data_IF_000376778695
#
_entry.id   IF_000376778695
#
_cell.length_a   1.000
_cell.length_b   1.000
_cell.length_c   1.000
_cell.angle_alpha   90.00
_cell.angle_beta   90.00
_cell.angle_gamma   90.00
#
_symmetry.space_group_name_H-M   'P 1'
#
loop_
_entity.id
_entity.type
_entity.pdbx_description
1 polymer ?
#
# COMPACT_ATOMS: atom_id res chain seq x y z
N UNK A 1 -23.90 1.84 8.10
CA UNK A 1 -24.40 0.22 8.22
C UNK A 1 -22.54 -0.25 8.02
N UNK A 2 -22.38 -0.11 6.68
CA UNK A 2 -20.62 -0.88 7.03
C UNK A 2 -19.97 -0.36 8.05
N UNK A 3 -19.50 0.65 8.86
CA UNK A 3 -18.94 1.21 9.90
C UNK A 3 -19.31 0.94 10.97
N UNK A 4 -20.65 0.31 11.15
CA UNK A 4 -20.70 -0.40 12.11
C UNK A 4 -20.32 -1.84 12.68
N UNK A 5 -19.85 -2.34 11.46
CA UNK A 5 -19.13 -3.64 11.37
C UNK A 5 -17.54 -3.34 11.64
N UNK A 6 -17.20 -3.67 12.40
CA UNK A 6 -15.61 -4.43 12.77
C UNK A 6 -14.96 -5.02 12.15
N UNK A 7 -13.60 -4.38 11.42
CA UNK A 7 -13.11 -5.06 10.34
C UNK A 7 -11.56 -5.07 10.40
N UNK A 8 -11.02 -4.75 11.97
CA UNK A 8 -9.36 -4.39 11.70
C UNK A 8 -8.89 -5.79 11.42
N UNK A 9 -7.71 -5.35 10.35
CA UNK A 9 -7.01 -6.14 9.59
C UNK A 9 -6.17 -7.71 10.67
N UNK A 10 -6.52 -8.71 9.91
CA UNK A 10 -6.05 -10.23 10.94
C UNK A 10 -6.73 -10.55 11.77
N UNK A 11 -7.97 -9.86 12.00
CA UNK A 11 -8.81 -9.99 13.35
C UNK A 11 -10.07 -10.88 12.38
N UNK A 12 -11.02 -11.76 13.57
CA UNK A 12 -11.85 -12.32 12.96
C UNK A 12 -13.20 -11.98 12.69
N UNK A 13 -13.06 -10.75 12.96
CA UNK A 13 -14.55 -9.36 12.35
C UNK A 13 -14.44 -9.18 10.91
N UNK A 14 -13.11 -9.31 10.69
CA UNK A 14 -12.92 -8.82 9.17
C UNK A 14 -12.70 -10.30 8.08
N UNK A 15 -12.13 -11.26 8.73
CA UNK A 15 -12.84 -12.56 7.98
C UNK A 15 -14.27 -12.86 8.14
N UNK A 16 -15.30 -12.44 9.25
CA UNK A 16 -16.46 -11.88 8.98
C UNK A 16 -17.50 -11.23 7.76
N UNK A 17 -16.90 -10.15 7.63
CA UNK A 17 -17.49 -9.34 6.97
C UNK A 17 -17.99 -9.54 5.56
N UNK A 18 -17.31 -10.53 4.74
CA UNK A 18 -17.59 -10.11 3.55
C UNK A 18 -18.76 -11.28 3.23
N UNK A 19 -19.30 -12.33 4.14
CA UNK A 19 -20.10 -12.45 4.55
C UNK A 19 -21.92 -11.79 4.52
N UNK A 20 -21.47 -10.64 5.14
CA UNK A 20 -22.09 -9.92 6.07
C UNK A 20 -22.45 -8.93 4.88
N UNK A 21 -21.74 -8.17 4.06
CA UNK A 21 -21.44 -7.35 3.35
C UNK A 21 -22.29 -8.00 1.93
N UNK A 22 -21.86 -9.66 1.64
CA UNK A 22 -22.81 -10.04 0.25
C UNK A 22 -24.06 -10.12 0.65
N UNK A 23 -24.49 -11.04 2.02
CA UNK A 23 -25.77 -10.91 1.94
C UNK A 23 -26.85 -9.05 2.14
N UNK A 24 -25.93 -8.29 2.38
CA UNK A 24 -26.66 -7.12 2.07
C UNK A 24 -26.92 -6.54 0.80
N UNK A 25 -26.15 -7.17 -0.09
CA UNK A 25 -25.84 -6.45 -1.58
C UNK A 25 -27.73 -7.37 -2.23
N UNK A 26 -27.77 -6.43 -3.31
CA UNK A 26 -29.05 -7.27 -4.00
C UNK A 26 -28.68 -7.17 -5.75
N UNK A 27 -27.78 -7.45 -6.39
CA UNK A 27 -27.52 -7.34 -7.59
C UNK A 27 -27.74 -8.64 -8.51
N UNK A 28 -27.36 -8.92 -9.80
CA UNK A 28 -27.92 -9.94 -10.31
C UNK A 28 -26.93 -11.13 -9.85
N UNK A 29 -25.48 -11.23 -9.51
CA UNK A 29 -25.01 -12.16 -9.13
C UNK A 29 -24.24 -11.50 -7.67
N UNK A 30 -24.05 -11.88 -6.73
CA UNK A 30 -23.19 -11.92 -5.25
C UNK A 30 -22.59 -12.70 -5.38
N UNK A 31 -21.39 -13.27 -4.55
CA UNK A 31 -20.55 -13.98 -3.81
C UNK A 31 -19.47 -13.79 -3.28
N UNK A 32 -19.15 -14.50 -2.22
CA UNK A 32 -17.93 -14.49 -1.33
C UNK A 32 -16.48 -15.31 -2.05
N UNK A 33 -15.63 -14.39 -2.18
CA UNK A 33 -14.02 -15.26 -2.85
C UNK A 33 -12.84 -15.48 -1.81
N UNK A 34 -13.26 -16.84 -1.65
CA UNK A 34 -12.27 -16.83 -0.64
C UNK A 34 -10.42 -16.49 -1.35
N UNK A 35 -10.09 -16.23 -0.49
CA UNK A 35 -8.06 -16.21 -1.02
C UNK A 35 -7.43 -17.53 -0.53
N UNK A 36 -6.80 -17.67 -1.22
CA UNK A 36 -6.34 -18.99 -1.65
C UNK A 36 -4.87 -19.03 -0.20
N UNK A 37 -5.36 -19.71 0.68
CA UNK A 37 -4.08 -20.30 1.27
C UNK A 37 -3.97 -19.33 2.21
N UNK A 38 -4.82 -17.99 2.82
CA UNK A 38 -5.04 -17.45 3.80
C UNK A 38 -5.30 -17.97 5.15
N UNK A 39 -4.33 -18.18 6.25
CA UNK A 39 -4.35 -18.60 7.26
C UNK A 39 -5.43 -18.17 8.33
N UNK A 40 -5.86 -16.98 8.12
CA UNK A 40 -6.74 -15.94 8.77
C UNK A 40 -8.41 -16.47 8.20
N UNK A 41 -8.67 -16.96 7.57
CA UNK A 41 -10.21 -17.41 6.19
C UNK A 41 -10.55 -16.37 5.45
N UNK A 42 -9.87 -15.61 5.32
CA UNK A 42 -10.11 -13.88 4.39
C UNK A 42 -11.11 -14.40 3.47
N UNK A 43 -11.95 -13.60 2.70
CA UNK A 43 -12.02 -13.67 1.60
C UNK A 43 -12.40 -12.61 0.90
N UNK A 44 -12.29 -12.37 -0.43
CA UNK A 44 -13.04 -11.03 -0.90
C UNK A 44 -14.76 -10.95 -1.32
N UNK A 45 -15.12 -9.74 -1.65
CA UNK A 45 -16.66 -10.12 -2.18
C UNK A 45 -16.78 -9.22 -3.40
N UNK A 46 -17.68 -10.34 -4.33
CA UNK A 46 -17.68 -9.90 -5.41
C UNK A 46 -19.78 -9.33 -6.19
N UNK A 47 -19.95 -8.42 -6.53
CA UNK A 47 -20.62 -8.15 -6.76
C UNK A 47 -21.24 -7.94 -8.80
N UNK A 48 -22.17 -8.28 -9.55
CA UNK A 48 -22.31 -8.25 -10.44
C UNK A 48 -23.51 -7.39 -10.91
N UNK A 49 -23.70 -6.68 -12.19
CA UNK A 49 -24.81 -5.96 -12.22
C UNK A 49 -24.50 -5.96 -13.85
N UNK A 50 -25.63 -6.86 -14.57
CA UNK A 50 -25.23 -6.69 -15.69
C UNK A 50 -25.97 -6.03 -16.63
N UNK A 51 -25.59 -5.25 -17.67
CA UNK A 51 -25.22 -4.82 -18.98
C UNK A 51 -26.19 -5.03 -20.04
N UNK A 52 -26.48 -4.27 -20.86
CA UNK A 52 -26.83 -5.12 -22.08
C UNK A 52 -24.95 -5.33 -23.38
N UNK A 53 -24.48 -4.75 -23.01
CA UNK A 53 -22.70 -4.96 -23.49
C UNK A 53 -21.37 -5.09 -22.97
N UNK A 54 -20.63 -6.14 -23.08
CA UNK A 54 -19.80 -6.72 -23.01
C UNK A 54 -19.08 -5.86 -21.98
N UNK A 55 -19.02 -4.23 -22.26
CA UNK A 55 -17.82 -3.17 -21.84
C UNK A 55 -17.88 -3.34 -20.32
N UNK A 56 -17.11 -3.21 -19.48
CA UNK A 56 -17.30 -3.07 -17.97
C UNK A 56 -16.07 -2.60 -17.28
N UNK A 57 -17.24 -1.74 -16.00
CA UNK A 57 -16.35 -0.92 -15.70
C UNK A 57 -16.25 -1.54 -14.17
N UNK A 58 -15.12 -1.51 -13.19
CA UNK A 58 -14.99 -2.16 -12.42
C UNK A 58 -14.63 -1.19 -10.79
N UNK A 59 -15.57 -1.21 -9.82
CA UNK A 59 -15.59 -0.88 -8.80
C UNK A 59 -14.89 -1.62 -7.98
N UNK A 60 -13.46 -0.75 -7.14
CA UNK A 60 -12.77 -2.25 -6.04
C UNK A 60 -12.40 -1.04 -5.03
N UNK A 61 -12.31 -1.38 -3.79
CA UNK A 61 -11.89 -0.88 -2.62
C UNK A 61 -11.54 -2.19 -1.18
N UNK A 62 -11.33 -1.63 0.06
CA UNK A 62 -11.03 -2.59 0.80
C UNK A 62 -12.08 -2.29 2.19
N UNK A 63 -12.12 -3.02 2.73
CA UNK A 63 -13.28 -2.62 3.85
C UNK A 63 -12.52 -2.68 5.31
N UNK A 64 -11.33 -3.66 5.66
CA UNK A 64 -10.95 -4.27 6.91
C UNK A 64 -9.97 -2.28 6.88
N UNK A 65 -9.66 -2.57 8.02
CA UNK A 65 -9.20 -0.95 8.58
C UNK A 65 -7.81 -1.20 9.58
N UNK A 66 -7.33 -0.04 9.92
CA UNK A 66 -5.78 -0.48 10.64
C UNK A 66 -6.80 -0.76 12.26
N UNK A 67 -5.59 -0.61 13.13
CA UNK A 67 -6.04 -0.78 14.80
C UNK A 67 -6.64 0.54 15.47
N UNK A 68 -7.42 0.09 16.43
CA UNK A 68 -8.39 1.07 17.12
C UNK A 68 -7.17 1.28 18.50
N UNK A 69 -6.31 1.17 18.57
CA UNK A 69 -5.89 1.29 20.18
C UNK A 69 -5.23 2.61 19.97
N UNK A 70 -5.21 3.75 19.12
CA UNK A 70 -4.57 4.88 19.22
C UNK A 70 -6.42 5.73 19.77
N UNK A 71 -7.76 5.26 19.73
CA UNK A 71 -8.24 5.73 20.38
C UNK A 71 -8.30 5.98 22.03
N UNK A 72 -7.57 4.88 22.12
CA UNK A 72 -7.10 4.38 23.85
C UNK A 72 -8.86 4.51 24.58
N UNK A 73 -9.10 5.65 25.27
CA UNK A 73 -10.90 5.29 26.31
C UNK A 73 -12.02 5.67 25.54
N UNK A 74 -11.51 5.59 24.21
CA UNK A 74 -12.53 5.97 23.20
C UNK A 74 -12.91 4.46 22.04
N UNK A 75 -11.96 3.61 22.20
CA UNK A 75 -11.72 2.35 21.72
C UNK A 75 -13.40 1.69 21.65
N UNK A 76 -13.70 1.48 22.37
CA UNK A 76 -14.87 1.03 22.35
C UNK A 76 -16.40 1.68 21.57
N UNK A 77 -15.69 3.10 21.00
CA UNK A 77 -16.83 3.94 19.85
C UNK A 77 -16.36 3.56 19.07
N UNK A 78 -15.11 3.70 18.19
CA UNK A 78 -14.36 3.54 17.00
C UNK A 78 -15.24 3.40 16.15
N UNK A 79 -16.29 2.29 15.78
CA UNK A 79 -17.24 1.52 14.75
C UNK A 79 -18.43 2.34 15.22
N UNK A 80 -18.89 3.34 16.20
CA UNK A 80 -20.14 4.02 16.58
C UNK A 80 -20.38 5.75 16.57
N UNK A 81 -20.14 6.02 15.00
CA UNK A 81 -19.92 7.41 14.41
C UNK A 81 -20.84 9.00 15.65
N UNK A 82 -22.26 8.17 15.85
CA UNK A 82 -23.06 9.34 16.65
C UNK A 82 -22.92 9.56 18.06
N UNK A 83 -21.71 8.06 18.92
CA UNK A 83 -21.41 7.96 20.27
C UNK A 83 -20.21 8.62 20.03
N UNK A 84 -19.05 8.55 19.57
CA UNK A 84 -17.61 8.54 19.17
C UNK A 84 -17.99 10.28 18.86
N UNK A 85 -18.71 10.55 18.35
CA UNK A 85 -18.72 12.37 17.54
C UNK A 85 -18.84 13.09 18.99
N UNK A 86 -19.82 12.61 19.89
CA UNK A 86 -20.45 13.13 21.11
C UNK A 86 -18.52 12.96 22.34
N UNK A 87 -18.31 11.85 22.43
CA UNK A 87 -17.08 11.68 23.12
C UNK A 87 -15.40 12.87 22.94
N UNK A 88 -16.05 12.70 21.03
CA UNK A 88 -14.69 13.11 20.75
C UNK A 88 -14.85 14.92 20.86
N UNK A 89 -16.16 15.05 20.75
CA UNK A 89 -16.51 16.95 21.17
C UNK A 89 -16.16 16.94 22.20
N UNK A 90 -16.46 16.26 23.48
CA UNK A 90 -16.10 16.47 24.54
C UNK A 90 -15.03 16.77 25.04
N UNK A 91 -14.32 15.70 24.46
CA UNK A 91 -12.66 15.45 24.85
C UNK A 91 -11.68 16.83 24.17
N UNK A 92 -11.91 17.32 22.77
CA UNK A 92 -11.63 18.54 22.48
C UNK A 92 -11.88 19.69 23.18
N UNK A 93 -12.49 19.69 23.60
CA UNK A 93 -13.43 21.25 24.35
C UNK A 93 -12.61 20.81 25.85
N UNK A 94 -12.91 19.85 26.47
CA UNK A 94 -12.00 19.81 27.70
C UNK A 94 -10.37 20.11 27.69
N UNK A 95 -9.74 19.01 26.63
CA UNK A 95 -8.55 19.52 26.65
C UNK A 95 -7.80 20.74 25.99
N UNK A 96 -8.72 21.11 24.68
CA UNK A 96 -8.26 22.49 24.06
C UNK A 96 -7.16 21.83 22.51
N UNK A 97 -6.97 20.34 22.94
CA UNK A 97 -6.29 19.72 21.72
C UNK A 97 -6.68 19.86 20.20
N UNK A 98 -5.76 20.20 19.23
CA UNK A 98 -6.23 19.83 17.81
C UNK A 98 -7.74 20.89 17.29
N UNK A 99 -7.87 22.22 17.38
CA UNK A 99 -8.70 23.53 17.17
C UNK A 99 -9.19 23.17 15.70
N UNK A 100 -8.56 22.76 14.88
CA UNK A 100 -9.14 22.16 13.56
C UNK A 100 -10.10 20.84 13.55
N UNK A 101 -9.53 20.16 14.00
CA UNK A 101 -10.54 19.08 14.44
C UNK A 101 -12.11 19.29 14.89
N UNK A 102 -12.03 20.11 15.96
CA UNK A 102 -13.19 20.83 17.02
C UNK A 102 -13.79 21.44 16.41
N UNK A 103 -13.13 22.49 15.10
CA UNK A 103 -13.96 23.37 14.06
C UNK A 103 -14.76 22.25 13.18
N UNK A 104 -13.73 21.18 12.41
CA UNK A 104 -14.77 20.41 11.76
C UNK A 104 -16.41 19.71 12.54
N UNK A 105 -15.91 19.02 13.41
CA UNK A 105 -17.10 18.61 14.13
C UNK A 105 -18.35 19.47 14.75
N UNK A 106 -17.72 20.82 15.41
CA UNK A 106 -18.48 21.36 14.86
C UNK A 106 -19.54 21.94 13.94
N UNK A 107 -18.85 21.57 12.72
CA UNK A 107 -19.54 22.37 11.82
C UNK A 107 -20.96 21.45 11.51
N UNK A 108 -20.62 20.58 11.20
CA UNK A 108 -21.66 19.27 11.32
C UNK A 108 -21.21 18.73 9.88
N UNK A 109 -20.59 18.84 9.51
CA UNK A 109 -19.50 18.89 7.86
C UNK A 109 -19.01 17.19 8.15
N UNK A 110 -18.46 17.20 9.24
CA UNK A 110 -17.35 16.05 9.50
C UNK A 110 -17.90 14.37 10.46
N UNK A 111 -18.07 13.68 10.30
CA UNK A 111 -18.32 12.35 11.05
C UNK A 111 -16.99 11.55 11.34
N UNK A 112 -16.93 11.22 12.84
CA UNK A 112 -15.63 10.49 13.33
C UNK A 112 -15.76 8.97 13.03
N UNK A 113 -14.86 8.18 12.98
CA UNK A 113 -15.24 6.48 13.03
C UNK A 113 -13.61 6.35 11.87
N UNK A 114 -13.38 5.13 12.31
CA UNK A 114 -12.60 4.05 12.00
C UNK A 114 -12.84 3.68 10.92
N UNK A 115 -12.62 3.64 9.73
CA UNK A 115 -12.63 3.37 8.73
C UNK A 115 -14.16 3.61 8.08
N UNK A 116 -14.47 4.50 8.42
CA UNK A 116 -15.45 5.71 7.79
C UNK A 116 -14.90 6.75 6.46
N UNK A 117 -13.66 7.03 6.49
CA UNK A 117 -13.04 7.93 5.84
C UNK A 117 -12.25 6.39 4.62
N UNK A 118 -11.49 5.79 5.64
CA UNK A 118 -10.49 5.07 5.17
C UNK A 118 -11.15 3.49 4.93
N UNK A 119 -11.66 2.82 4.16
CA UNK A 119 -12.07 3.78 2.71
C UNK A 119 -13.71 3.09 2.72
N UNK A 120 -14.67 2.78 4.01
CA UNK A 120 -16.28 2.68 4.00
C UNK A 120 -17.02 3.39 3.26
N UNK A 121 -16.80 4.51 3.38
CA UNK A 121 -17.02 5.64 2.71
C UNK A 121 -17.43 5.71 0.87
N UNK A 122 -16.19 5.54 0.42
CA UNK A 122 -15.81 4.76 -0.93
C UNK A 122 -16.67 4.13 -1.54
N UNK A 123 -16.11 2.77 -0.89
CA UNK A 123 -17.41 1.47 -1.14
C UNK A 123 -19.18 1.65 -0.91
N UNK A 124 -19.49 2.52 -0.35
CA UNK A 124 -20.51 2.83 -0.14
C UNK A 124 -21.26 3.73 -1.15
N UNK A 125 -20.42 4.92 -1.93
CA UNK A 125 -20.58 5.77 -2.55
C UNK A 125 -20.46 4.78 -4.37
N UNK A 126 -19.20 3.86 -4.20
CA UNK A 126 -19.44 2.97 -5.60
C UNK A 126 -20.71 1.83 -6.25
N UNK A 127 -21.00 1.34 -4.44
CA UNK A 127 -22.33 0.50 -4.35
C UNK A 127 -23.88 1.21 -4.48
N UNK A 128 -23.76 2.45 -4.53
CA UNK A 128 -24.42 3.64 -4.79
C UNK A 128 -24.94 3.84 -6.14
N UNK A 129 -23.50 4.38 -6.29
CA UNK A 129 -23.48 4.61 -8.01
C UNK A 129 -23.70 3.42 -9.04
N UNK A 130 -23.41 2.08 -8.48
CA UNK A 130 -23.46 0.98 -9.27
C UNK A 130 -25.27 0.54 -9.40
N UNK A 131 -26.27 0.87 -8.29
CA UNK A 131 -27.43 0.67 -7.95
C UNK A 131 -28.17 1.70 -8.97
N UNK A 132 -28.46 2.98 -8.72
CA UNK A 132 -28.54 3.73 -9.75
C UNK A 132 -28.38 3.79 -11.08
N UNK A 133 -27.27 3.10 -11.59
CA UNK A 133 -26.59 2.95 -13.31
C UNK A 133 -27.79 2.37 -13.94
N UNK A 134 -28.15 2.95 -14.57
CA UNK A 134 -29.12 2.44 -16.06
C UNK A 134 -28.67 2.26 -17.08
N UNK A 135 -27.49 2.28 -17.46
CA UNK A 135 -26.50 2.34 -18.77
C UNK A 135 -26.38 1.01 -19.36
N UNK A 136 -25.77 1.07 -20.49
CA UNK A 136 -25.34 -0.34 -20.85
C UNK A 136 -24.37 -1.26 -20.54
N UNK A 137 -23.14 -0.55 -20.02
CA UNK A 137 -22.13 -1.33 -19.43
C UNK A 137 -22.62 -2.12 -18.46
N UNK A 138 -21.66 -3.32 -18.24
CA UNK A 138 -21.82 -4.17 -17.34
C UNK A 138 -21.08 -3.54 -15.69
N UNK A 139 -20.99 -4.03 -14.52
CA UNK A 139 -20.53 -3.42 -13.24
C UNK A 139 -20.18 -4.64 -12.58
N UNK A 140 -19.07 -4.54 -12.22
CA UNK A 140 -18.33 -5.40 -10.87
C UNK A 140 -17.90 -4.52 -10.29
N UNK A 141 -18.65 -4.67 -8.72
CA UNK A 141 -17.69 -4.35 -7.65
C UNK A 141 -16.80 -5.52 -7.33
N UNK A 142 -16.00 -5.05 -6.37
CA UNK A 142 -14.90 -6.13 -5.50
C UNK A 142 -14.36 -5.37 -4.30
N UNK A 143 -14.95 -6.21 -3.61
CA UNK A 143 -14.54 -5.70 -1.96
C UNK A 143 -13.75 -6.96 -1.39
N UNK A 144 -12.16 -5.80 -1.11
CA UNK A 144 -11.47 -6.60 -0.62
C UNK A 144 -11.14 -6.62 0.81
N UNK A 145 -9.94 -7.46 1.33
CA UNK A 145 -9.05 -7.47 2.48
C UNK A 145 -8.01 -7.50 2.89
N UNK A 146 -7.28 -7.38 3.51
CA UNK A 146 -5.85 -6.87 3.98
C UNK A 146 -5.36 -5.58 3.28
N UNK A 147 -5.94 -5.41 2.84
CA UNK A 147 -5.20 -3.89 2.33
C UNK A 147 -3.97 -3.11 3.21
N UNK A 148 -5.01 -3.37 4.17
CA UNK A 148 -3.57 -2.44 5.43
C UNK A 148 -2.33 -3.06 5.90
N UNK A 149 -2.59 -4.45 5.05
CA UNK A 149 -1.01 -5.38 5.93
C UNK A 149 -0.10 -6.02 4.63
N UNK A 150 -1.12 -6.66 3.54
CA UNK A 150 -0.45 -7.52 3.00
C UNK A 150 -0.75 -6.95 1.45
N UNK A 151 -2.13 -6.83 1.43
CA UNK A 151 -2.69 -6.40 0.22
C UNK A 151 -2.95 -8.11 -0.44
N UNK A 152 -3.27 -9.26 0.59
CA UNK A 152 -4.18 -9.94 -0.11
C UNK A 152 -4.95 -10.40 -0.89
N UNK A 153 -5.99 -9.59 0.22
CA UNK A 153 -7.33 -9.62 -1.28
C UNK A 153 -6.84 -9.21 -2.60
N UNK A 154 -6.52 -7.86 -2.76
CA UNK A 154 -6.32 -7.29 -4.01
C UNK A 154 -5.13 -8.51 -5.08
N UNK A 155 -4.59 -8.80 -4.61
CA UNK A 155 -3.61 -9.94 -4.85
C UNK A 155 -4.17 -11.19 -5.21
N UNK A 156 -5.56 -11.61 -4.46
CA UNK A 156 -6.26 -12.71 -5.05
C UNK A 156 -7.28 -12.42 -6.18
N UNK A 157 -7.94 -10.85 -5.52
CA UNK A 157 -9.12 -10.43 -6.99
C UNK A 157 -8.56 -10.43 -7.53
N UNK A 158 -7.53 -10.32 -8.61
CA UNK A 158 -6.70 -10.01 -10.06
C UNK A 158 -7.08 -11.49 -10.60
N UNK A 159 -6.55 -12.48 -10.49
CA UNK A 159 -6.71 -14.00 -10.85
C UNK A 159 -8.32 -13.95 -11.12
N UNK A 160 -9.49 -13.73 -9.81
CA UNK A 160 -10.17 -13.94 -9.87
C UNK A 160 -11.23 -13.02 -10.52
N UNK A 161 -10.87 -11.55 -10.73
CA UNK A 161 -11.32 -11.06 -11.76
C UNK A 161 -11.29 -10.71 -13.18
N UNK A 162 -9.99 -11.67 -13.54
CA UNK A 162 -9.52 -12.25 -14.94
C UNK A 162 -10.77 -13.50 -15.51
N UNK A 163 -10.55 -14.74 -14.29
CA UNK A 163 -11.62 -15.96 -14.42
C UNK A 163 -12.80 -15.06 -14.88
N UNK A 164 -13.39 -14.77 -13.82
CA UNK A 164 -15.04 -13.95 -14.12
C UNK A 164 -15.31 -13.17 -15.72
N UNK A 165 -14.05 -12.26 -15.80
CA UNK A 165 -13.92 -11.37 -17.54
C UNK A 165 -13.97 -12.99 -18.55
N UNK A 166 -13.14 -13.64 -18.41
CA UNK A 166 -13.37 -15.01 -19.15
C UNK A 166 -14.69 -16.10 -19.57
N UNK A 167 -15.46 -16.05 -18.19
CA UNK A 167 -16.44 -17.23 -18.29
C UNK A 167 -17.47 -15.95 -18.35
N UNK A 168 -17.53 -15.00 -18.45
CA UNK A 168 -18.79 -13.86 -19.10
C UNK A 168 -18.68 -13.10 -19.63
N UNK A 169 -17.59 -13.41 -20.46
CA UNK A 169 -17.29 -12.40 -21.66
C UNK A 169 -16.68 -11.03 -21.76
N UNK A 170 -16.39 -10.24 -20.41
CA UNK A 170 -16.39 -9.21 -20.13
C UNK A 170 -14.92 -8.46 -20.61
N UNK A 171 -15.08 -7.14 -21.49
CA UNK A 171 -14.44 -6.67 -21.70
C UNK A 171 -14.02 -5.18 -20.61
N UNK A 172 -12.81 -5.29 -19.67
CA UNK A 172 -12.57 -4.66 -18.68
C UNK A 172 -12.43 -3.07 -19.25
N UNK A 173 -13.13 -1.91 -19.39
CA UNK A 173 -12.48 -1.07 -19.85
C UNK A 173 -11.97 0.37 -18.89
N UNK A 174 -12.41 0.25 -17.16
CA UNK A 174 -11.38 0.61 -16.57
C UNK A 174 -12.08 0.24 -15.25
N UNK A 175 -11.32 0.01 -14.19
CA UNK A 175 -10.96 0.30 -12.42
C UNK A 175 -10.77 1.17 -12.21
N UNK A 176 -11.89 1.50 -11.06
CA UNK A 176 -11.80 2.76 -10.25
C UNK A 176 -11.65 1.91 -8.72
N UNK A 177 -10.68 2.46 -8.28
CA UNK A 177 -10.19 2.36 -6.68
C UNK A 177 -11.17 3.68 -5.93
N UNK A 178 -11.72 3.15 -5.20
CA UNK A 178 -12.66 3.79 -4.17
C UNK A 178 -12.05 4.20 -2.81
N UNK A 179 -10.62 4.26 -2.87
CA UNK A 179 -9.81 4.77 -1.46
C UNK A 179 -9.98 5.76 -1.02
N UNK A 180 -9.38 6.16 0.04
CA UNK A 180 -9.42 7.54 0.82
C UNK A 180 -8.20 8.60 0.38
N UNK A 181 -8.60 9.90 0.22
CA UNK A 181 -7.44 10.84 0.52
C UNK A 181 -7.42 12.06 1.46
N UNK A 182 -6.63 11.72 2.35
CA UNK A 182 -6.55 12.82 3.53
C UNK A 182 -6.18 13.93 2.94
N UNK A 183 -6.68 15.50 3.47
CA UNK A 183 -6.09 16.98 3.04
C UNK A 183 -6.39 17.53 4.21
N UNK A 184 -5.59 17.94 5.39
CA UNK A 184 -5.18 19.13 6.13
C UNK A 184 -5.84 20.71 5.95
N UNK A 185 -5.75 20.62 4.29
CA UNK A 185 -5.92 21.67 3.43
C UNK A 185 -7.56 22.50 3.72
N UNK A 186 -7.38 22.76 2.32
CA UNK A 186 -9.08 23.11 2.20
C UNK A 186 -9.95 22.06 1.20
N UNK A 187 -9.27 20.95 1.31
CA UNK A 187 -9.78 19.59 0.54
C UNK A 187 -9.58 19.62 -0.95
N UNK A 188 -8.89 20.73 -1.38
CA UNK A 188 -8.38 20.82 -2.81
C UNK A 188 -7.79 19.34 -3.16
N UNK A 189 -6.91 19.22 -2.22
CA UNK A 189 -5.74 17.84 -2.82
C UNK A 189 -6.42 16.82 -2.30
N UNK A 190 -7.49 16.67 -1.95
CA UNK A 190 -8.43 15.24 -1.35
C UNK A 190 -9.54 14.99 -1.99
N UNK A 191 -9.91 16.10 -3.17
CA UNK A 191 -10.44 16.36 -4.43
C UNK A 191 -10.27 15.95 -5.23
N UNK A 192 -10.33 14.46 -5.88
CA UNK A 192 -8.96 14.57 -6.87
C UNK A 192 -9.22 13.54 -8.02
N UNK A 193 -9.11 13.33 -8.85
CA UNK A 193 -9.38 11.82 -9.39
C UNK A 193 -7.45 11.87 -9.45
N UNK A 194 -7.12 10.03 -9.23
CA UNK A 194 -5.84 10.12 -9.14
C UNK A 194 -5.76 9.15 -10.85
N UNK A 195 -4.70 9.54 -11.54
CA UNK A 195 -5.25 8.31 -12.49
C UNK A 195 -3.51 7.30 -12.40
N UNK A 196 -3.32 7.05 -11.73
CA UNK A 196 -2.65 5.98 -10.82
C UNK A 196 -2.01 6.28 -9.74
N UNK A 197 -0.82 5.34 -8.92
CA UNK A 197 -0.61 5.59 -7.76
C UNK A 197 0.98 5.06 -7.73
N UNK A 198 1.39 5.82 -6.73
CA UNK A 198 3.05 5.68 -6.78
C UNK A 198 3.00 3.97 -6.12
N UNK A 199 4.23 3.73 -6.43
CA UNK A 199 5.11 2.52 -6.58
C UNK A 199 5.71 2.56 -5.02
N UNK A 200 6.10 1.19 -4.30
CA UNK A 200 6.75 1.47 -2.94
C UNK A 200 7.60 0.47 -3.36
N UNK A 201 8.84 -0.29 -3.39
CA UNK A 201 9.96 -1.25 -2.66
C UNK A 201 10.28 -0.63 -1.26
N UNK A 202 10.34 -2.12 -0.25
CA UNK A 202 11.42 -1.92 0.51
C UNK A 202 12.87 -2.49 0.58
N UNK A 203 13.46 -1.37 0.08
CA UNK A 203 15.02 -1.56 -0.28
C UNK A 203 15.49 -2.21 1.07
N UNK A 204 16.42 -3.21 1.33
CA UNK A 204 17.26 -3.82 2.23
C UNK A 204 18.43 -3.77 1.88
N UNK A 205 19.71 -3.93 2.88
CA UNK A 205 20.87 -4.79 3.01
C UNK A 205 20.89 -4.91 4.53
N UNK A 206 21.80 -6.74 4.19
CA UNK A 206 22.61 -7.37 5.19
C UNK A 206 24.10 -6.35 5.19
N UNK A 207 24.63 -6.66 6.19
CA UNK A 207 26.26 -6.05 6.11
C UNK A 207 26.87 -7.32 7.49
N UNK A 208 27.70 -7.94 6.32
CA UNK A 208 28.75 -8.64 7.37
C UNK A 208 29.99 -8.28 7.60
N UNK A 209 30.11 -8.12 8.68
CA UNK A 209 31.71 -7.82 9.18
C UNK A 209 32.64 -8.65 9.42
N UNK A 210 33.80 -8.21 9.85
CA UNK A 210 35.09 -8.91 10.23
C UNK A 210 34.79 -8.87 11.48
N UNK A 211 34.32 -9.45 12.86
CA UNK A 211 34.32 -9.03 14.23
C UNK A 211 35.61 -8.97 14.83
N UNK A 212 36.34 -8.23 15.54
CA UNK A 212 37.20 -8.24 16.45
C UNK A 212 36.88 -8.03 17.60
N UNK A 213 38.22 -7.28 18.82
CA UNK A 213 37.60 -6.95 20.07
C UNK A 213 38.15 -5.90 19.82
N UNK A 214 37.46 -4.71 20.69
CA UNK A 214 36.77 -3.20 20.81
C UNK A 214 38.02 -2.89 21.11
N UNK A 215 38.78 -3.04 21.86
CA UNK A 215 40.43 -2.75 21.71
C UNK A 215 41.33 -2.39 20.78
N UNK A 216 40.70 -3.49 19.54
CA UNK A 216 41.85 -3.40 18.08
C UNK A 216 40.66 -3.41 16.94
N UNK A 217 40.12 -1.86 16.66
CA UNK A 217 38.69 -2.17 16.05
C UNK A 217 39.31 -1.49 14.50
N UNK A 218 40.63 -1.45 13.81
CA UNK A 218 41.44 -1.49 12.67
C UNK A 218 41.77 -2.92 12.40
N UNK A 219 41.74 -3.74 13.08
CA UNK A 219 42.28 -5.31 12.61
C UNK A 219 40.63 -5.90 12.61
N UNK A 220 39.74 -5.23 12.40
CA UNK A 220 38.49 -5.70 11.51
C UNK A 220 37.47 -4.75 10.99
N UNK A 221 36.46 -5.22 11.04
CA UNK A 221 35.16 -4.25 9.98
C UNK A 221 34.08 -4.59 10.34
N UNK A 222 33.69 -3.49 11.21
CA UNK A 222 32.36 -3.48 12.27
C UNK A 222 31.30 -2.98 11.52
N UNK A 223 30.63 -4.09 11.27
CA UNK A 223 29.18 -4.22 10.19
C UNK A 223 28.22 -2.98 10.43
N UNK A 224 28.08 -2.65 11.91
CA UNK A 224 27.71 -1.41 12.36
C UNK A 224 28.01 -0.02 11.71
N UNK A 225 29.42 0.06 11.74
CA UNK A 225 29.80 1.35 10.91
C UNK A 225 29.24 1.47 9.51
N UNK A 226 29.90 -0.27 8.92
CA UNK A 226 29.03 0.56 7.25
C UNK A 226 28.21 0.45 7.38
N UNK A 227 26.74 -0.43 7.65
CA UNK A 227 25.17 0.14 7.99
C UNK A 227 25.28 1.72 8.23
N UNK A 228 26.21 2.77 8.87
CA UNK A 228 26.24 3.51 9.00
C UNK A 228 25.98 4.71 7.98
N UNK A 229 27.44 4.30 7.53
CA UNK A 229 27.53 4.75 5.86
C UNK A 229 26.81 4.48 4.88
N UNK A 230 25.63 3.06 4.81
CA UNK A 230 24.37 2.91 4.09
C UNK A 230 23.29 4.23 4.16
N UNK A 231 23.49 4.16 5.90
CA UNK A 231 22.22 5.16 6.06
C UNK A 231 22.25 6.39 5.55
N UNK A 232 23.73 6.98 5.69
CA UNK A 232 23.84 8.78 5.60
C UNK A 232 24.07 8.54 4.14
N UNK A 233 24.27 7.51 3.17
CA UNK A 233 24.59 7.94 1.91
C UNK A 233 22.82 7.74 1.05
N UNK A 234 22.06 6.78 1.20
CA UNK A 234 20.48 6.38 0.92
C UNK A 234 19.47 7.36 1.49
N UNK A 235 19.60 7.43 3.00
CA UNK A 235 18.64 8.45 3.30
C UNK A 235 18.37 10.10 3.09
N UNK A 236 17.13 9.99 2.88
CA UNK A 236 16.98 11.09 1.72
C UNK A 236 17.23 11.73 0.38
N UNK A 237 18.01 10.61 -0.17
CA UNK A 237 18.57 10.83 -1.25
C UNK A 237 18.05 11.26 -2.63
N UNK A 238 18.40 12.59 -3.28
CA UNK A 238 17.18 12.66 -4.19
C UNK A 238 17.42 12.00 -5.70
N UNK A 239 19.01 11.00 -5.71
CA UNK A 239 18.42 10.00 -7.24
C UNK A 239 17.58 8.98 -6.83
N UNK A 240 17.50 8.46 -5.57
CA UNK A 240 15.90 7.48 -5.36
C UNK A 240 14.92 8.78 -5.48
N UNK A 241 14.87 9.69 -4.96
CA UNK A 241 13.68 10.88 -5.44
C UNK A 241 13.24 10.77 -6.82
N UNK A 242 12.07 10.73 -7.43
CA UNK A 242 11.68 10.66 -8.97
C UNK A 242 10.42 11.67 -8.89
N UNK A 243 11.05 12.69 -9.55
CA UNK A 243 9.87 13.62 -10.39
C UNK A 243 9.07 13.26 -11.80
N UNK A 244 7.75 13.43 -11.59
CA UNK A 244 6.85 13.43 -12.44
C UNK A 244 6.01 14.52 -12.79
N UNK A 245 6.31 15.31 -13.68
CA UNK A 245 5.37 16.86 -13.77
C UNK A 245 6.25 17.81 -12.55
N UNK A 246 4.95 18.11 -12.35
CA UNK A 246 5.22 18.54 -10.45
C UNK A 246 5.00 18.23 -9.48
N UNK A 247 5.06 17.04 -9.88
CA UNK A 247 4.60 15.67 -8.99
C UNK A 247 6.15 15.31 -7.58
N UNK A 248 6.75 14.97 -6.84
CA UNK A 248 7.66 14.66 -6.11
C UNK A 248 7.65 13.38 -5.79
N UNK A 249 8.41 11.79 -5.80
CA UNK A 249 8.20 10.90 -5.44
C UNK A 249 8.66 11.17 -3.88
N UNK A 250 8.70 10.87 -2.52
CA UNK A 250 9.00 11.04 -1.16
C UNK A 250 10.66 10.36 -1.41
N UNK A 251 11.66 11.27 -1.04
CA UNK A 251 12.83 10.38 -0.97
C UNK A 251 12.37 9.20 -0.12
N UNK A 252 13.69 8.37 -0.12
CA UNK A 252 13.80 6.93 0.14
C UNK A 252 13.81 7.53 2.44
N UNK A 253 13.15 6.89 3.18
CA UNK A 253 12.96 7.22 4.44
C UNK A 253 13.75 5.70 5.43
N UNK A 254 15.09 5.56 6.36
CA UNK A 254 15.23 4.64 7.17
C UNK A 254 13.86 4.16 8.20
N UNK A 255 13.44 2.98 7.81
CA UNK A 255 13.07 2.72 8.92
C UNK A 255 12.95 1.61 9.48
N UNK A 256 14.28 0.74 9.56
CA UNK A 256 15.08 0.21 10.67
C UNK A 256 16.50 -0.02 10.06
N UNK A 257 17.40 0.30 11.37
CA UNK A 257 18.72 0.15 11.56
C UNK A 257 19.24 -0.57 12.86
N UNK A 258 19.96 -1.88 12.60
CA UNK A 258 19.92 -2.41 14.06
C UNK A 258 21.54 -3.35 13.47
N UNK A 259 22.42 -3.24 14.37
CA UNK A 259 23.16 -4.58 14.48
C UNK A 259 22.83 -5.27 15.14
N UNK A 260 23.18 -6.62 14.57
CA UNK A 260 22.24 -8.17 14.79
C UNK A 260 23.58 -8.92 16.06
N UNK A 261 23.63 -8.31 16.90
CA UNK A 261 25.03 -8.48 18.59
C UNK A 261 23.62 -9.13 19.07
N UNK A 262 24.32 -10.62 19.50
CA UNK A 262 23.28 -11.22 21.17
C UNK A 262 24.00 -10.57 22.07
N UNK A 263 23.51 -9.69 23.31
CA UNK A 263 24.24 -9.78 24.47
C UNK A 263 25.20 -8.11 24.49
N UNK A 264 25.93 -8.59 25.44
CA UNK A 264 27.09 -7.05 25.77
C UNK A 264 28.44 -8.02 25.65
N UNK A 265 29.53 -8.17 25.11
CA UNK A 265 30.65 -8.14 24.90
C UNK A 265 31.53 -7.18 24.24
N UNK A 266 32.61 -7.04 24.45
CA UNK A 266 33.80 -6.17 24.02
C UNK A 266 34.54 -6.43 22.66
N UNK A 267 33.33 -6.95 21.83
CA UNK A 267 33.99 -6.96 20.40
C UNK A 267 32.84 -6.15 19.03
N UNK A 268 33.44 -5.60 18.14
CA UNK A 268 32.84 -4.71 17.19
C UNK A 268 31.36 -5.90 16.64
N UNK A 269 30.24 -5.65 16.47
CA UNK A 269 29.17 -6.44 15.53
C UNK A 269 30.01 -7.14 14.74
N UNK A 270 29.63 -8.12 14.33
CA UNK A 270 29.56 -8.98 13.02
C UNK A 270 28.25 -8.88 12.07
N UNK A 271 27.45 -8.71 12.29
CA UNK A 271 26.43 -8.75 11.27
C UNK A 271 25.37 -7.14 11.45
N UNK A 272 24.99 -6.71 10.58
CA UNK A 272 23.79 -5.07 11.15
C UNK A 272 23.10 -5.34 9.71
N UNK A 273 21.64 -5.11 10.11
CA UNK A 273 20.72 -5.21 8.72
C UNK A 273 19.69 -3.44 9.11
N UNK A 274 19.53 -3.48 7.53
CA UNK A 274 19.00 -2.14 7.43
C UNK A 274 17.66 -2.19 6.64
N UNK A 275 16.83 -1.16 5.97
CA UNK A 275 15.80 -1.38 4.82
C UNK A 275 15.14 0.01 5.25
N UNK A 276 14.84 0.83 3.62
CA UNK A 276 14.49 2.05 3.63
C UNK A 276 13.13 1.76 3.00
N UNK A 277 12.51 2.48 3.57
CA UNK A 277 11.08 2.76 2.00
C UNK A 277 11.63 3.39 0.76
N UNK A 278 11.19 3.39 -0.48
CA UNK A 278 11.52 3.75 -1.33
C UNK A 278 9.96 3.72 -1.94
N UNK A 279 9.79 5.09 -3.13
CA UNK A 279 9.27 5.21 -3.37
C UNK A 279 9.28 5.67 -4.92
N UNK A 280 8.47 5.32 -6.19
CA UNK A 280 8.36 5.60 -7.41
C UNK A 280 7.38 5.93 -8.48
N UNK A 281 7.39 6.58 -9.77
CA UNK A 281 6.39 7.09 -10.20
C UNK A 281 6.23 5.85 -11.44
N UNK A 282 7.49 6.11 -12.18
CA UNK A 282 8.04 5.56 -13.04
C UNK A 282 9.00 4.67 -12.98
N UNK A 283 9.96 4.19 -12.22
CA UNK A 283 10.99 3.41 -12.28
C UNK A 283 10.76 2.13 -11.89
N UNK A 284 11.50 1.13 -12.59
CA UNK A 284 11.19 -0.24 -11.71
C UNK A 284 11.98 -0.63 -10.54
N UNK A 285 11.43 -1.65 -10.36
CA UNK A 285 12.55 -2.52 -9.30
C UNK A 285 13.87 -2.35 -9.83
N UNK A 286 13.89 -3.03 -10.77
CA UNK A 286 15.51 -2.63 -11.18
C UNK A 286 16.44 -1.70 -11.42
N UNK A 287 15.38 -0.58 -11.65
CA UNK A 287 16.16 0.63 -11.64
C UNK A 287 16.74 1.15 -10.56
N UNK A 288 15.32 0.95 -9.30
CA UNK A 288 15.60 1.47 -8.13
C UNK A 288 16.75 0.67 -7.39
N UNK A 289 16.81 -1.02 -7.91
CA UNK A 289 17.85 -1.30 -7.51
C UNK A 289 19.32 -0.99 -7.39
N UNK A 290 19.39 -0.94 -8.84
CA UNK A 290 20.62 -0.40 -9.96
C UNK A 290 21.28 1.14 -8.98
N UNK A 291 20.49 1.72 -8.89
CA UNK A 291 21.01 3.05 -8.21
C UNK A 291 20.95 2.97 -6.98
N UNK A 292 20.23 2.18 -5.78
CA UNK A 292 21.01 1.66 -4.90
C UNK A 292 21.93 0.89 -4.37
N UNK A 293 22.63 0.41 -5.53
CA UNK A 293 23.88 -0.20 -5.83
C UNK A 293 24.80 0.59 -6.04
N UNK A 294 24.82 1.84 -6.93
CA UNK A 294 25.41 2.96 -6.71
C UNK A 294 26.31 3.78 -5.82
N UNK A 295 24.69 3.85 -4.86
CA UNK A 295 25.01 4.61 -3.86
C UNK A 295 25.53 3.58 -2.38
N UNK A 296 25.40 2.22 -2.61
CA UNK A 296 25.93 1.44 -2.08
C UNK A 296 27.80 1.66 -2.36
N UNK A 297 27.77 1.47 -3.56
CA UNK A 297 29.40 1.53 -3.69
C UNK A 297 30.00 2.45 -3.43
N UNK A 298 29.72 3.56 -2.90
CA UNK A 298 30.18 4.88 -2.31
C UNK A 298 30.47 4.89 -1.50
N UNK A 299 29.33 4.63 -0.12
CA UNK A 299 29.11 4.08 0.96
C UNK A 299 30.56 3.16 1.25
N UNK A 300 30.19 1.84 0.87
CA UNK A 300 31.43 0.98 0.99
C UNK A 300 33.00 1.44 0.75
N UNK A 301 33.15 2.25 -0.74
CA UNK A 301 34.01 3.47 -0.88
C UNK A 301 34.87 4.02 0.48
N UNK A 302 34.18 4.58 1.13
CA UNK A 302 34.02 5.49 2.66
C UNK A 302 34.84 4.58 3.28
N UNK A 303 33.77 3.40 3.65
CA UNK A 303 34.24 2.17 4.66
C UNK A 303 35.08 1.76 4.29
N UNK A 304 35.46 1.44 3.09
CA UNK A 304 37.39 0.97 2.69
C UNK A 304 38.22 1.78 2.97
N UNK A 305 38.04 3.22 2.30
CA UNK A 305 39.35 3.87 3.29
C UNK A 305 39.56 4.12 4.80
N UNK A 306 38.49 3.77 5.17
CA UNK A 306 38.32 4.40 6.70
C UNK A 306 39.25 3.34 7.56
N UNK A 307 38.74 1.99 7.09
CA UNK A 307 38.78 0.80 7.60
C UNK A 307 40.36 0.04 7.33
N UNK A 308 40.69 0.35 6.23
CA UNK A 308 42.03 -0.41 5.36
C UNK A 308 41.59 -2.04 4.96
N UNK A 309 40.05 -2.18 4.90
CA UNK A 309 39.57 -3.41 4.45
C UNK A 309 38.87 -4.03 3.54
N UNK A 310 38.89 -4.60 2.37
CA UNK A 310 38.01 -4.25 0.88
C UNK A 310 36.44 -5.18 1.88
N UNK A 311 36.00 -5.17 0.85
CA UNK A 311 34.53 -5.15 1.28
C UNK A 311 33.42 -5.66 -0.29
N UNK A 312 33.00 -6.87 -0.09
CA UNK A 312 32.45 -6.99 -1.37
C UNK A 312 30.67 -6.67 -1.39
N UNK A 313 30.57 -6.54 -2.71
CA UNK A 313 28.99 -6.24 -3.31
C UNK A 313 28.79 -7.11 -3.84
N UNK A 314 27.59 -7.24 -2.80
CA UNK A 314 26.53 -8.41 -3.80
C UNK A 314 24.59 -8.43 -3.49
N UNK A 315 24.34 -9.05 -4.56
CA UNK A 315 22.87 -8.48 -4.47
C UNK A 315 22.25 -9.93 -3.78
N UNK A 316 21.53 -9.81 -3.29
CA UNK A 316 20.50 -11.24 -2.75
C UNK A 316 20.65 -12.13 -4.21
N UNK A 317 20.43 -11.91 -5.50
CA UNK A 317 20.02 -12.99 -6.64
C UNK A 317 21.50 -13.43 -6.62
N UNK A 318 22.83 -13.16 -6.02
CA UNK A 318 24.34 -13.64 -6.32
C UNK A 318 24.34 -14.85 -5.56
N UNK A 319 23.83 -14.94 -4.24
CA UNK A 319 23.70 -15.64 -3.04
C UNK A 319 22.89 -16.77 -3.14
N UNK A 320 23.13 -18.25 -3.08
CA UNK A 320 22.48 -19.39 -3.28
C UNK A 320 21.28 -18.90 -1.39
N UNK A 321 19.63 -19.43 -1.95
CA UNK A 321 18.88 -19.39 -1.03
C UNK A 321 19.49 -20.86 -0.02
N UNK A 322 19.16 -20.42 1.23
CA UNK A 322 19.52 -21.30 1.74
C UNK A 322 17.78 -22.20 1.78
N UNK A 323 18.29 -23.87 2.04
CA UNK A 323 17.34 -25.02 2.18
C UNK A 323 16.59 -24.69 3.65
N UNK A 324 15.41 -24.88 3.81
CA UNK A 324 15.01 -25.75 5.36
C UNK A 324 14.75 -25.00 6.27
N UNK A 325 14.89 -23.55 5.45
CA UNK A 325 14.27 -22.41 6.85
C UNK A 325 13.17 -22.61 6.93
N UNK A 326 12.85 -22.58 8.28
CA UNK A 326 11.05 -22.43 8.86
C UNK A 326 11.03 -21.01 9.21
N UNK A 327 9.95 -20.08 8.52
CA UNK A 327 9.72 -18.73 8.92
C UNK A 327 8.71 -18.74 9.70
N UNK A 328 8.19 -18.15 10.49
CA UNK A 328 7.23 -17.81 10.83
C UNK A 328 6.60 -16.93 10.61
N UNK A 329 4.98 -17.69 10.22
CA UNK A 329 4.20 -16.62 9.46
C UNK A 329 3.22 -15.46 10.12
N UNK A 330 3.14 -15.94 11.36
CA UNK A 330 2.92 -14.48 12.27
C UNK A 330 4.30 -13.55 12.55
N UNK A 331 5.34 -13.55 11.67
CA UNK A 331 6.18 -12.24 11.64
C UNK A 331 6.14 -11.61 10.97
N UNK A 332 6.17 -10.35 10.69
CA UNK A 332 6.36 -9.21 9.71
C UNK A 332 7.33 -9.82 8.59
N UNK A 333 7.15 -9.52 7.04
CA UNK A 333 7.99 -9.56 6.33
C UNK A 333 9.37 -9.41 6.39
N UNK A 334 9.55 -8.18 6.79
CA UNK A 334 10.77 -8.00 7.15
C UNK A 334 11.45 -8.60 7.79
N UNK A 335 10.71 -8.79 9.07
CA UNK A 335 11.41 -9.85 9.91
C UNK A 335 11.80 -11.24 9.18
N UNK A 336 10.96 -11.61 8.55
CA UNK A 336 10.53 -12.97 7.43
C UNK A 336 12.09 -12.99 6.81
N UNK A 337 12.61 -11.77 6.20
CA UNK A 337 13.49 -11.47 4.97
C UNK A 337 15.23 -11.30 5.56
N UNK A 338 14.86 -10.71 7.47
CA UNK A 338 15.82 -11.08 7.96
C UNK A 338 16.37 -11.95 8.32
N UNK A 339 15.52 -12.79 8.53
CA UNK A 339 15.69 -14.58 8.81
C UNK A 339 16.66 -15.02 7.69
N UNK A 340 15.73 -14.78 6.68
CA UNK A 340 16.76 -15.80 5.52
C UNK A 340 17.89 -14.87 5.18
N UNK A 341 18.14 -13.67 5.49
CA UNK A 341 19.55 -13.32 4.79
C UNK A 341 20.25 -12.91 5.84
N UNK A 342 19.86 -13.52 7.05
CA UNK A 342 20.77 -13.89 8.03
C UNK A 342 21.79 -15.51 7.55
N UNK A 343 20.53 -16.12 7.11
CA UNK A 343 21.08 -17.66 7.21
C UNK A 343 21.92 -17.51 5.77
N UNK A 344 21.82 -16.42 4.86
CA UNK A 344 22.40 -16.20 3.59
C UNK A 344 23.96 -15.80 4.17
N UNK A 345 24.01 -14.72 4.97
CA UNK A 345 25.15 -14.20 5.39
C UNK A 345 25.89 -15.21 5.85
N UNK A 346 25.16 -16.00 6.90
CA UNK A 346 26.30 -17.29 7.51
C UNK A 346 27.22 -18.06 6.56
N UNK A 347 26.99 -17.94 4.74
CA UNK A 347 27.61 -18.50 4.34
C UNK A 347 28.94 -17.59 3.86
N UNK A 348 29.00 -16.69 4.54
CA UNK A 348 29.98 -15.37 3.77
C UNK A 348 30.65 -15.25 4.89
N UNK A 349 32.75 -15.83 3.98
CA UNK A 349 33.36 -15.73 4.93
C UNK A 349 34.43 -13.89 5.00
N UNK A 350 34.08 -13.47 3.76
CA UNK A 350 34.77 -11.70 3.86
C UNK A 350 33.65 -10.78 3.88
N UNK A 351 33.78 -9.34 4.47
CA UNK A 351 32.98 -8.47 4.94
C UNK A 351 32.01 -8.46 3.34
N UNK A 352 31.31 -8.65 3.93
CA UNK A 352 30.16 -8.00 2.67
C UNK A 352 29.30 -7.40 2.76
N UNK A 353 28.85 -6.11 1.53
CA UNK A 353 27.17 -6.31 1.53
C UNK A 353 26.15 -6.69 0.84
N UNK A 354 24.94 -7.22 1.43
CA UNK A 354 23.96 -7.66 0.54
C UNK A 354 22.95 -6.87 0.37
N UNK A 355 22.67 -6.20 -1.13
CA UNK A 355 21.20 -5.54 -1.29
C UNK A 355 20.32 -6.02 -1.93
N UNK A 356 19.28 -5.78 -1.50
CA UNK A 356 18.01 -6.44 -2.23
C UNK A 356 16.61 -5.59 -1.51
N UNK A 357 15.53 -6.81 -1.75
CA UNK A 357 14.21 -6.08 -1.27
C UNK A 357 13.74 -6.83 -0.11
N UNK A 358 12.62 -6.12 0.94
CA UNK A 358 12.33 -6.69 2.15
C UNK A 358 11.22 -6.93 2.28
N UNK A 359 10.25 -7.23 1.37
CA UNK A 359 8.94 -7.34 1.59
C UNK A 359 8.11 -7.43 -0.24
N UNK A 360 6.50 -7.07 -0.09
CA UNK A 360 6.15 -7.40 -1.17
C UNK A 360 6.12 -5.71 -1.96
N UNK A 361 6.64 -5.92 -3.18
CA UNK A 361 6.85 -5.32 -4.01
C UNK A 361 5.01 -4.56 -4.58
N UNK A 362 4.36 -3.03 -4.43
CA UNK A 362 3.94 -2.47 -4.72
C UNK A 362 4.07 -1.87 -6.57
N UNK A 363 4.22 -2.11 -7.38
CA UNK A 363 4.62 -1.15 -8.72
C UNK A 363 3.75 0.00 -8.83
N UNK A 364 4.25 0.95 -9.30
CA UNK A 364 3.40 2.15 -9.58
C UNK A 364 2.73 1.82 -10.54
N UNK A 365 1.71 2.53 -10.80
CA UNK A 365 0.39 2.25 -11.98
C UNK A 365 0.03 3.72 -12.79
N UNK A 366 0.33 3.66 -13.49
CA UNK A 366 -0.40 4.95 -14.34
C UNK A 366 -1.16 4.38 -15.49
N UNK A 367 -2.40 5.70 -15.58
CA UNK A 367 -3.38 5.43 -17.17
C UNK A 367 -2.70 5.86 -17.96
N UNK A 368 -2.37 5.07 -19.16
CA UNK A 368 -1.91 5.92 -20.32
C UNK A 368 -2.44 6.05 -21.83
N UNK A 369 -3.81 5.74 -21.46
CA UNK A 369 -4.46 6.34 -22.07
C UNK A 369 -5.03 7.44 -22.63
N UNK A 370 -4.79 8.80 -23.31
CA UNK A 370 -4.68 10.19 -23.08
C UNK A 370 -6.08 10.31 -23.39
N UNK A 371 -6.65 9.75 -24.25
CA UNK A 371 -8.02 9.66 -24.34
C UNK A 371 -9.01 9.10 -23.76
N UNK A 372 -8.60 8.57 -22.93
CA UNK A 372 -9.97 7.82 -21.58
C UNK A 372 -9.66 9.05 -20.46
N UNK A 373 -8.32 9.39 -20.37
CA UNK A 373 -7.99 10.60 -19.01
C UNK A 373 -8.87 11.69 -19.54
N UNK A 374 -8.50 12.49 -20.38
CA UNK A 374 -9.63 12.86 -20.81
C UNK A 374 -11.23 13.20 -20.94
N UNK A 375 -11.67 12.02 -21.35
CA UNK A 375 -13.12 11.62 -20.93
C UNK A 375 -13.64 11.44 -19.49
N UNK A 376 -12.54 11.10 -18.82
CA UNK A 376 -12.96 10.82 -17.46
C UNK A 376 -12.34 12.28 -16.41
N UNK A 377 -11.55 12.77 -17.03
CA UNK A 377 -11.09 14.04 -16.37
C UNK A 377 -12.23 15.53 -16.75
N UNK A 378 -12.80 15.29 -17.95
CA UNK A 378 -14.36 15.92 -18.30
C UNK A 378 -15.53 15.76 -17.59
N UNK A 379 -15.89 14.40 -17.39
CA UNK A 379 -17.28 13.75 -16.39
C UNK A 379 -16.27 14.43 -15.05
N UNK A 380 -15.64 14.38 -14.69
CA UNK A 380 -15.39 14.41 -12.95
C UNK A 380 -14.76 16.41 -12.57
N UNK A 381 -14.37 17.08 -13.77
CA UNK A 381 -14.33 18.40 -13.55
C UNK A 381 -15.58 19.35 -13.10
N UNK A 382 -16.75 18.99 -13.44
CA UNK A 382 -18.15 19.73 -13.52
C UNK A 382 -18.79 19.56 -11.83
N UNK A 383 -18.26 18.09 -11.40
CA UNK A 383 -18.29 18.15 -9.98
C UNK A 383 -17.24 18.59 -8.62
N UNK A 384 -16.04 19.74 -9.59
CA UNK A 384 -15.24 20.53 -8.51
C UNK A 384 -13.85 19.62 -8.04
N UNK A 385 -13.55 18.08 -8.76
CA UNK A 385 -12.47 17.61 -8.64
C UNK A 385 -11.08 17.95 -9.33
N UNK A 386 -9.93 18.47 -8.83
CA UNK A 386 -9.06 18.18 -9.66
C UNK A 386 -8.29 16.94 -10.15
N UNK A 387 -7.54 17.30 -10.79
CA UNK A 387 -6.67 15.65 -11.36
C UNK A 387 -5.56 15.78 -10.89
N UNK A 388 -4.80 14.52 -10.78
CA UNK A 388 -3.31 14.37 -10.43
C UNK A 388 -3.30 13.27 -10.98
N UNK A 389 -1.29 13.07 -11.27
CA UNK A 389 -0.73 11.35 -12.00
C UNK A 389 -1.05 10.65 -10.56
N UNK A 390 -0.49 10.82 -9.94
CA UNK A 390 -0.41 9.70 -8.71
C UNK A 390 -1.16 9.94 -7.26
N UNK A 391 -1.91 8.20 -6.94
CA UNK A 391 -2.16 8.74 -5.27
C UNK A 391 -0.95 8.16 -4.31
N UNK A 392 -1.10 9.04 -3.66
CA UNK A 392 -0.09 9.89 -2.80
C UNK A 392 0.58 8.61 -1.95
N UNK A 393 -0.28 7.65 -1.38
CA UNK A 393 -0.02 6.26 -0.69
C UNK A 393 -0.11 5.15 -1.85
N UNK A 394 0.26 4.19 -0.66
CA UNK A 394 0.29 2.63 -1.44
C UNK A 394 -1.17 2.25 -1.46
N UNK A 395 -1.23 1.44 -2.58
CA UNK A 395 -2.35 1.74 -2.80
C UNK A 395 -2.74 0.08 -3.54
N UNK A 396 -4.05 -0.48 -3.44
CA UNK A 396 -4.29 -1.72 -3.93
C UNK A 396 -4.24 -1.61 -5.61
N UNK A 397 -4.09 -0.51 -6.39
CA UNK A 397 -4.26 -0.14 -7.87
C UNK A 397 -2.67 -0.82 -7.98
N UNK A 398 -2.25 -0.90 -7.51
CA UNK A 398 -0.86 -1.70 -7.86
C UNK A 398 -1.07 -2.90 -8.43
N UNK A 399 -1.80 -3.69 -8.19
CA UNK A 399 -2.31 -4.97 -8.47
C UNK A 399 -3.10 -5.44 -9.82
N UNK A 400 -4.09 -4.11 -9.93
CA UNK A 400 -5.31 -4.40 -10.54
C UNK A 400 -4.88 -3.33 -11.91
N UNK A 401 -3.63 -2.60 -12.02
CA UNK A 401 -3.49 -1.69 -13.01
C UNK A 401 -2.48 -1.84 -13.92
N UNK A 402 -2.05 -1.17 -14.58
CA UNK A 402 -1.09 -0.89 -15.51
C UNK A 402 0.35 -0.42 -15.45
N UNK A 403 0.69 -1.34 -14.97
CA UNK A 403 2.35 -0.91 -14.13
C UNK A 403 3.47 -0.78 -15.15
N UNK A 404 4.80 -0.32 -14.84
CA UNK A 404 5.79 -0.31 -15.42
C UNK A 404 6.70 -1.24 -15.02
N UNK A 405 7.19 -2.05 -15.93
CA UNK A 405 8.61 -2.99 -15.64
C UNK A 405 8.87 -4.44 -15.33
N UNK A 406 9.14 -5.12 -15.45
CA UNK A 406 9.38 -6.70 -15.12
C UNK A 406 9.28 -7.33 -13.76
N UNK A 407 9.20 -7.46 -13.53
CA UNK A 407 9.49 -8.20 -11.94
C UNK A 407 10.08 -8.93 -11.42
N UNK A 408 11.19 -9.47 -12.51
CA UNK A 408 11.76 -10.59 -12.51
C UNK A 408 13.37 -10.28 -11.54
N UNK A 409 13.37 -8.94 -11.64
CA UNK A 409 14.78 -8.69 -10.92
C UNK A 409 14.55 -8.35 -9.32
N UNK A 410 13.32 -8.14 -9.29
CA UNK A 410 12.42 -8.18 -7.74
C UNK A 410 12.48 -8.54 -6.83
N UNK A 411 11.65 -10.27 -8.22
CA UNK A 411 11.76 -11.56 -7.75
C UNK A 411 13.13 -12.18 -7.10
N UNK A 412 13.80 -12.07 -8.18
CA UNK A 412 15.60 -12.75 -7.68
C UNK A 412 15.77 -12.01 -6.81
N UNK A 413 15.73 -10.78 -6.39
CA UNK A 413 16.28 -9.84 -5.06
C UNK A 413 15.59 -9.86 -3.84
N UNK A 414 13.78 -10.80 -3.82
CA UNK A 414 13.31 -10.95 -2.62
C UNK A 414 13.55 -12.16 -2.00
N UNK A 415 14.02 -12.06 -0.66
CA UNK A 415 14.65 -13.24 -0.18
C UNK A 415 13.37 -14.18 -0.31
N UNK A 416 11.79 -13.60 0.46
CA UNK A 416 10.92 -14.42 0.96
C UNK A 416 9.93 -14.61 -0.31
N UNK A 417 10.27 -13.99 -1.48
CA UNK A 417 9.82 -14.46 -2.54
C UNK A 417 9.59 -16.14 -2.70
N UNK A 418 7.99 -16.62 -3.16
CA UNK A 418 7.98 -17.78 -3.34
C UNK A 418 8.21 -18.44 -2.15
N UNK A 419 8.10 -17.98 -1.59
CA UNK A 419 8.25 -18.20 0.32
C UNK A 419 7.09 -18.33 1.14
N UNK A 420 7.39 -16.79 1.49
CA UNK A 420 6.17 -16.16 2.43
C UNK A 420 4.96 -15.27 1.42
N UNK A 421 5.21 -15.23 0.40
CA UNK A 421 4.30 -14.97 -0.36
C UNK A 421 4.47 -14.94 -1.81
N UNK A 422 3.64 -15.42 -2.97
CA UNK A 422 3.88 -15.37 -4.24
C UNK A 422 2.97 -14.18 -4.98
N UNK A 423 3.79 -13.71 -6.16
CA UNK A 423 3.05 -12.74 -6.98
C UNK A 423 2.09 -13.04 -7.44
N UNK A 424 0.39 -13.30 -8.10
CA UNK A 424 -0.33 -13.42 -8.99
C UNK A 424 0.01 -13.16 -10.04
N UNK A 425 -0.35 -13.16 -11.23
CA UNK A 425 -0.49 -12.43 -12.18
C UNK A 425 -1.10 -11.15 -12.21
N UNK A 426 -0.20 -10.04 -11.97
CA UNK A 426 -1.35 -9.03 -11.98
C UNK A 426 -1.96 -8.51 -13.33
N UNK A 427 -3.00 -7.80 -12.81
CA UNK A 427 -3.90 -6.95 -13.67
C UNK A 427 -3.26 -6.07 -14.65
N UNK A 428 -3.45 -5.84 -16.11
CA UNK A 428 -3.68 -5.48 -16.93
C UNK A 428 -4.29 -4.10 -17.35
N UNK A 429 -5.11 -3.31 -16.49
CA UNK A 429 -6.22 -2.69 -16.96
C UNK A 429 -6.06 -1.09 -16.54
N UNK A 430 -6.65 -0.34 -17.35
CA UNK A 430 -6.80 1.07 -17.39
C UNK A 430 -7.03 1.23 -15.81
N UNK A 431 -6.36 2.37 -14.85
CA UNK A 431 -7.01 2.32 -12.99
C UNK A 431 -6.79 3.39 -12.83
N UNK A 432 -7.44 4.46 -12.42
CA UNK A 432 -7.30 5.27 -11.31
C UNK A 432 -8.21 5.13 -10.23
N UNK A 433 -8.18 6.62 -9.03
CA UNK A 433 -8.70 6.85 -8.32
C UNK A 433 -9.25 7.53 -7.94
N UNK A 434 -10.81 7.71 -7.04
CA UNK A 434 -11.79 8.31 -7.15
C UNK A 434 -12.45 7.84 -5.64
N UNK A 435 -12.51 8.29 -4.56
CA UNK A 435 -12.54 7.97 -3.08
C UNK A 435 -13.18 9.35 -2.57
N UNK A 436 -13.26 8.65 -1.02
CA UNK A 436 -13.70 9.94 -0.26
C UNK A 436 -12.96 10.81 -0.13
N UNK A 437 -13.04 11.99 0.71
CA UNK A 437 -11.99 12.65 1.44
C UNK A 437 -12.11 13.33 2.36
N UNK A 438 -11.23 13.68 3.44
CA UNK A 438 -11.19 14.04 4.77
C UNK A 438 -10.24 14.35 5.70
N UNK A 439 -10.01 14.26 7.16
CA UNK A 439 -8.67 14.01 7.83
C UNK A 439 -8.51 13.26 8.61
N UNK A 440 -7.04 12.90 8.98
CA UNK A 440 -6.44 12.60 9.86
C UNK A 440 -6.53 10.92 9.99
N UNK A 441 -7.36 10.32 8.37
CA UNK A 441 -7.09 8.79 8.99
C UNK A 441 -5.17 7.93 9.03
N UNK A 442 -6.28 6.88 9.98
CA UNK A 442 -5.07 6.06 10.63
C UNK A 442 -4.71 6.82 12.04
N UNK A 443 -5.36 7.69 12.38
CA UNK A 443 -5.92 8.49 13.59
C UNK A 443 -6.93 8.51 14.52
N UNK A 444 -7.23 8.77 15.74
CA UNK A 444 -8.06 8.79 16.35
C UNK A 444 -9.26 9.42 16.17
N UNK A 445 -8.72 10.74 15.47
CA UNK A 445 -9.16 12.26 14.47
C UNK A 445 -9.54 11.85 13.51
N UNK A 446 -9.63 10.64 12.81
CA UNK A 446 -9.99 10.18 11.24
C UNK A 446 -11.31 10.58 11.63
N UNK A 447 -11.49 11.65 9.94
CA UNK A 447 -13.04 12.38 10.18
C UNK A 447 -13.26 12.36 8.68
N UNK A 448 -14.50 11.68 8.63
CA UNK A 448 -14.83 12.11 6.95
C UNK A 448 -15.99 13.10 6.68
N UNK A 449 -15.27 13.83 5.21
CA UNK A 449 -16.21 15.14 5.19
C UNK A 449 -17.49 14.33 4.48
N UNK A 450 -18.59 14.34 5.10
CA UNK A 450 -20.09 13.55 4.69
C UNK A 450 -20.74 14.59 3.81
N UNK A 451 -20.85 15.95 3.43
CA UNK A 451 -21.77 16.72 1.75
C UNK A 451 -20.50 15.58 0.69
N UNK A 452 -19.24 15.98 1.00
CA UNK A 452 -18.44 15.11 -0.37
C UNK A 452 -19.16 13.90 -0.83
N UNK A 453 -18.84 13.21 0.29
CA UNK A 453 -18.36 11.55 0.59
C UNK A 453 -20.34 10.98 0.00
N UNK A 454 -21.63 11.47 0.81
CA UNK A 454 -22.41 11.18 0.13
C UNK A 454 -23.50 12.07 -0.49
N UNK A 455 -23.09 12.76 -0.87
CA UNK A 455 -23.90 13.98 -1.81
C UNK A 455 -22.86 14.45 -3.48
N UNK A 456 -21.57 14.15 -3.45
CA UNK A 456 -20.66 14.42 -4.66
C UNK A 456 -20.30 13.46 -4.77
N UNK A 457 -19.60 13.07 -4.55
CA UNK A 457 -18.50 11.70 -4.74
C UNK A 457 -19.58 10.32 -5.55
N UNK A 458 -20.79 9.87 -4.94
CA UNK A 458 -21.65 8.76 -5.97
C UNK A 458 -21.85 9.33 -7.58
N UNK A 459 -22.07 11.08 -7.45
CA UNK A 459 -22.66 11.93 -8.56
C UNK A 459 -21.43 11.76 -9.41
N UNK A 460 -20.20 11.77 -9.24
CA UNK A 460 -18.95 11.50 -10.05
C UNK A 460 -18.43 10.55 -10.47
N UNK A 461 -18.75 9.59 -9.22
CA UNK A 461 -18.91 8.05 -9.91
C UNK A 461 -19.92 7.85 -11.23
N UNK A 462 -21.21 7.72 -10.80
CA UNK A 462 -21.81 7.51 -12.11
C UNK A 462 -21.63 8.64 -13.05
N UNK A 463 -20.91 9.71 -13.29
CA UNK A 463 -20.70 10.37 -14.69
C UNK A 463 -19.56 10.05 -15.08
N UNK A 464 -18.25 9.72 -14.14
CA UNK A 464 -17.24 8.38 -15.13
C UNK A 464 -17.83 7.56 -15.52
N UNK A 465 -18.79 6.45 -14.61
CA UNK A 465 -19.53 5.18 -15.24
C UNK A 465 -19.74 5.61 -16.19
N UNK A 466 -20.65 6.58 -16.65
CA UNK A 466 -21.49 6.91 -17.88
C UNK A 466 -20.60 7.38 -19.21
N UNK A 467 -19.80 8.06 -19.01
CA UNK A 467 -18.85 8.67 -19.80
C UNK A 467 -17.76 7.67 -20.19
N UNK A 468 -17.47 6.83 -19.24
CA UNK A 468 -16.84 5.79 -19.98
C UNK A 468 -17.47 4.31 -20.74
N UNK A 469 -18.66 4.47 -20.32
CA UNK A 469 -19.48 3.05 -20.68
C UNK A 469 -19.89 3.83 -22.46
N UNK A 470 -20.34 4.70 -22.49
CA UNK A 470 -20.61 5.46 -24.07
C UNK A 470 -19.76 5.34 -24.98
N UNK A 471 -18.41 5.22 -24.61
CA UNK A 471 -17.01 5.30 -25.47
C UNK A 471 -17.49 4.10 -26.11
N UNK A 472 -17.60 4.12 -27.92
CA UNK A 472 -17.50 3.21 -28.74
C UNK A 472 -16.18 2.73 -29.15
#
# INVERSE_FOLDING_TARGET
MLTHWPSVTGTVDEAALPAKLAASLTFDSVWVAPIPGDVAGRSNVFALKRGMSQRTIVLTGHFDVVSVEDYGPLQDLAFKPEQLLLATLNRLRMTGENPLALSDFESGDYLPGRGLLDMKAGLAAGLAAMEVYSGDATLVFIGVSDEEEKSAGARAAVPQLKQLAADERLDIALVINLDAIADNGDGSAGRVVTYGSIGKQLLTAIVVGKQTHAGYPQNGVNAAYVMAELVREIELSPELSEATGNELAAPPATLFAKDLKQGYNVTTPHMAYVYWNTMQHRRSGADVLAIAMELEARAVTRAELKTGHKIALKRVADIARPVGIKLDPAQSLPDQTLALLSAMAQQIDEPTVIMGFGSIPYPAVLLRDENLRNIIGEAARPHGLAEVNYFAGISDMSFFGQSSGDLSEVAANTPIWGTSFAMPERGDHPTINIGPWGRDYHTWLERLHAPYAFEVLPRVLLSVIEAVAEKS
#
